data_IF_339763477566
#
_entry.id   IF_339763477566
#
_cell.length_a   1.000
_cell.length_b   1.000
_cell.length_c   1.000
_cell.angle_alpha   90.00
_cell.angle_beta   90.00
_cell.angle_gamma   90.00
#
_symmetry.space_group_name_H-M   'P 1'
#
loop_
_entity.id
_entity.type
_entity.pdbx_description
1 polymer ?
#
# COMPACT_ATOMS: atom_id res chain seq x y z
N UNK A 1 -7.00 24.70 -17.19
CA UNK A 1 -7.69 23.49 -17.29
C UNK A 1 -7.45 22.73 -15.69
N UNK A 2 -8.81 22.98 -14.83
CA UNK A 2 -8.71 22.62 -13.96
C UNK A 2 -8.59 20.66 -13.90
N UNK A 3 -7.79 19.97 -12.99
CA UNK A 3 -7.41 19.10 -12.82
C UNK A 3 -9.34 18.56 -11.95
N UNK A 4 -9.55 17.39 -12.48
CA UNK A 4 -10.46 16.41 -11.85
C UNK A 4 -9.94 16.40 -10.27
N UNK A 5 -10.73 16.51 -8.85
CA UNK A 5 -10.23 16.04 -7.68
C UNK A 5 -10.69 14.62 -7.40
N UNK A 6 -10.77 13.97 -8.24
CA UNK A 6 -11.06 12.84 -8.15
C UNK A 6 -9.85 11.60 -8.63
N UNK A 7 -10.11 10.41 -8.31
CA UNK A 7 -8.76 9.58 -8.34
C UNK A 7 -8.53 9.42 -9.93
N UNK A 8 -7.39 9.32 -10.30
CA UNK A 8 -6.95 8.94 -11.57
C UNK A 8 -7.44 7.31 -12.10
N UNK A 9 -7.27 6.65 -11.36
CA UNK A 9 -7.92 5.27 -11.23
C UNK A 9 -8.79 4.54 -9.97
N UNK A 10 -9.39 3.49 -10.47
CA UNK A 10 -9.91 3.05 -9.06
C UNK A 10 -10.26 1.69 -9.13
N UNK A 11 -9.53 1.00 -8.16
CA UNK A 11 -9.50 -0.47 -8.55
C UNK A 11 -9.90 -1.43 -7.33
N UNK A 12 -10.88 -2.08 -7.73
CA UNK A 12 -11.08 -3.01 -6.74
C UNK A 12 -10.59 -4.33 -6.58
N UNK A 13 -10.30 -4.94 -5.13
CA UNK A 13 -9.42 -6.14 -5.14
C UNK A 13 -8.22 -6.12 -5.62
N UNK A 14 -7.08 -5.54 -5.05
CA UNK A 14 -5.80 -4.94 -5.40
C UNK A 14 -4.70 -5.84 -4.52
N UNK A 15 -3.77 -6.86 -5.40
CA UNK A 15 -2.75 -7.04 -4.74
C UNK A 15 -1.07 -7.01 -5.61
N UNK A 16 -0.23 -5.79 -4.57
CA UNK A 16 0.44 -5.22 -5.28
C UNK A 16 1.72 -5.82 -4.58
N UNK A 17 2.85 -6.08 -5.22
CA UNK A 17 3.96 -6.56 -4.23
C UNK A 17 5.27 -5.80 -5.12
N UNK A 18 5.91 -5.27 -4.39
CA UNK A 18 7.03 -4.17 -4.44
C UNK A 18 7.73 -5.03 -3.98
N UNK A 19 9.13 -5.36 -5.08
CA UNK A 19 10.39 -5.64 -5.13
C UNK A 19 11.70 -4.94 -4.98
N UNK A 20 12.92 -5.16 -4.42
CA UNK A 20 13.71 -4.61 -4.70
C UNK A 20 14.96 -5.72 -5.16
N UNK A 21 15.71 -5.51 -6.15
CA UNK A 21 16.76 -6.17 -6.45
C UNK A 21 16.20 -7.91 -6.63
N UNK A 22 15.30 -7.93 -7.14
CA UNK A 22 14.67 -9.50 -7.44
C UNK A 22 14.12 -9.72 -6.23
N UNK A 23 13.90 -9.01 -5.17
CA UNK A 23 13.52 -10.13 -3.90
C UNK A 23 12.12 -9.24 -3.73
N UNK A 24 11.27 -10.06 -2.77
CA UNK A 24 10.00 -9.61 -2.06
C UNK A 24 10.38 -8.65 -1.16
N UNK A 25 10.02 -7.26 -0.94
CA UNK A 25 9.54 -6.27 0.08
C UNK A 25 8.33 -6.39 1.15
N UNK A 26 7.60 -6.30 0.17
CA UNK A 26 6.36 -6.44 0.72
C UNK A 26 5.13 -6.29 0.05
N UNK A 27 3.88 -6.89 0.18
CA UNK A 27 2.69 -7.16 -0.35
C UNK A 27 1.99 -6.40 0.35
N UNK A 28 1.06 -5.42 -0.51
CA UNK A 28 0.10 -4.71 -0.39
C UNK A 28 -1.43 -5.31 -0.92
N UNK A 29 -2.48 -5.25 0.07
CA UNK A 29 -3.57 -5.87 -0.48
C UNK A 29 -4.59 -5.26 -0.22
N UNK A 30 -5.51 -5.10 -0.77
CA UNK A 30 -6.64 -4.04 -0.36
C UNK A 30 -7.75 -4.19 -1.19
N UNK A 31 -9.24 -4.53 -0.58
CA UNK A 31 -10.56 -4.18 -1.17
C UNK A 31 -10.79 -3.19 -2.34
N UNK A 32 -9.96 -1.94 -2.12
CA UNK A 32 -10.50 -0.61 -2.73
C UNK A 32 -9.23 0.39 -3.44
N UNK A 33 -8.84 0.21 -3.98
CA UNK A 33 -7.58 1.29 -4.12
C UNK A 33 -8.23 2.61 -5.00
N UNK A 34 -6.86 3.68 -4.61
CA UNK A 34 -7.32 5.03 -5.80
C UNK A 34 -6.15 5.67 -5.64
N UNK A 35 -5.63 5.52 -7.47
CA UNK A 35 -4.43 5.92 -7.36
C UNK A 35 -4.42 7.14 -7.89
N UNK A 36 -3.56 8.51 -7.37
CA UNK A 36 -3.63 9.49 -8.16
C UNK A 36 -2.29 9.60 -8.59
N UNK A 37 -2.01 10.10 -9.82
CA UNK A 37 -0.90 10.77 -10.06
C UNK A 37 -0.41 12.02 -10.28
N UNK A 38 0.11 12.54 -9.84
CA UNK A 38 -0.09 14.07 -9.57
C UNK A 38 1.59 14.68 -9.47
N UNK A 39 2.47 15.50 -10.27
CA UNK A 39 4.01 15.44 -10.10
C UNK A 39 4.81 14.77 -10.57
N UNK A 40 4.10 13.44 -10.81
CA UNK A 40 5.54 12.53 -11.33
C UNK A 40 5.33 12.02 -9.99
N UNK A 41 4.77 12.27 -9.17
CA UNK A 41 4.52 10.96 -7.86
C UNK A 41 3.26 10.36 -7.74
N UNK A 42 3.35 9.03 -7.24
CA UNK A 42 2.24 8.48 -7.60
C UNK A 42 1.65 8.08 -6.05
N UNK A 43 0.43 7.95 -5.89
CA UNK A 43 0.11 8.19 -4.38
C UNK A 43 -0.96 7.01 -4.51
N UNK A 44 -1.25 6.60 -3.62
CA UNK A 44 -2.30 4.91 -3.54
C UNK A 44 -3.12 5.07 -2.58
N UNK A 45 -4.18 5.47 -2.48
CA UNK A 45 -4.79 5.27 -0.98
C UNK A 45 -6.12 4.48 -0.85
N UNK A 46 -6.07 3.69 0.08
CA UNK A 46 -6.45 2.24 0.30
C UNK A 46 -7.99 2.76 1.28
N UNK A 47 -8.96 3.72 1.50
CA UNK A 47 -9.97 4.35 1.80
C UNK A 47 -11.03 3.04 3.31
N UNK A 48 -10.96 1.11 2.24
CA UNK A 48 -11.88 0.86 2.82
C UNK A 48 -10.99 -0.60 3.55
N UNK A 49 -9.46 -0.49 3.75
CA UNK A 49 -8.62 -1.03 4.45
C UNK A 49 -7.38 -1.50 3.69
N UNK A 50 -6.33 -2.02 4.32
CA UNK A 50 -5.53 -2.55 3.57
C UNK A 50 -4.65 -3.14 4.70
N UNK A 51 -4.09 -4.43 3.79
CA UNK A 51 -3.10 -5.47 4.36
C UNK A 51 -1.65 -5.79 3.85
N UNK A 52 -1.04 -5.08 4.37
CA UNK A 52 0.68 -5.38 4.52
C UNK A 52 1.47 -5.92 4.82
N UNK A 53 1.80 -6.63 4.30
CA UNK A 53 3.06 -7.96 4.49
C UNK A 53 4.30 -7.89 4.25
N UNK A 54 5.54 -7.46 5.03
CA UNK A 54 6.62 -7.60 5.07
C UNK A 54 7.48 -8.42 5.17
N UNK A 55 8.46 -9.01 4.37
CA UNK A 55 9.14 -10.10 4.06
C UNK A 55 10.60 -9.45 4.60
N UNK A 56 11.44 -10.27 5.16
CA UNK A 56 12.86 -10.29 5.23
C UNK A 56 13.80 -10.85 4.27
N UNK A 57 14.60 -10.86 4.49
CA UNK A 57 15.75 -10.71 3.67
C UNK A 57 15.39 -12.75 2.78
N UNK A 58 15.12 -13.07 3.09
CA UNK A 58 15.07 -14.66 2.66
C UNK A 58 13.35 -14.60 2.30
N UNK A 59 12.90 -13.85 2.25
CA UNK A 59 11.56 -13.58 1.87
C UNK A 59 10.99 -14.27 2.35
N UNK A 60 11.18 -14.77 3.55
CA UNK A 60 10.00 -14.83 4.68
C UNK A 60 9.15 -14.08 5.35
N UNK A 61 7.66 -14.31 5.34
CA UNK A 61 6.85 -13.37 6.21
C UNK A 61 7.57 -12.55 7.62
N UNK A 62 8.00 -11.54 7.94
CA UNK A 62 8.31 -10.86 8.25
C UNK A 62 7.78 -9.99 9.44
N UNK A 63 6.84 -9.82 9.28
CA UNK A 63 5.35 -8.85 9.99
C UNK A 63 4.43 -8.52 9.38
N UNK A 64 3.09 -8.21 9.65
CA UNK A 64 2.03 -7.87 8.54
C UNK A 64 1.16 -6.50 9.54
N UNK A 65 1.11 -5.68 8.76
CA UNK A 65 0.43 -4.42 9.34
C UNK A 65 -1.45 -4.41 8.33
N UNK A 66 -2.15 -4.48 9.42
CA UNK A 66 -3.24 -3.75 9.18
C UNK A 66 -3.90 -2.98 9.87
N UNK A 67 -4.75 -1.91 8.98
CA UNK A 67 -5.68 -1.15 8.83
C UNK A 67 -6.87 -0.34 8.70
N UNK A 68 -7.80 0.19 8.64
CA UNK A 68 -8.97 0.53 8.18
C UNK A 68 -9.15 1.68 7.12
N UNK A 69 -7.49 2.33 7.31
CA UNK A 69 -7.23 3.08 6.05
C UNK A 69 -5.68 2.88 5.39
N UNK A 70 -5.48 3.51 4.62
CA UNK A 70 -4.12 3.57 4.08
C UNK A 70 -3.59 4.32 3.14
N UNK A 71 -2.13 4.83 3.01
CA UNK A 71 -2.12 6.35 2.48
C UNK A 71 -0.53 5.41 1.40
N UNK A 72 -0.11 5.23 0.83
CA UNK A 72 0.93 4.85 -0.09
C UNK A 72 1.67 5.86 -0.98
N UNK A 73 2.89 6.24 -0.49
CA UNK A 73 3.45 7.42 -0.81
C UNK A 73 4.67 6.92 -1.69
N UNK A 74 5.17 7.61 -2.59
CA UNK A 74 6.65 7.33 -3.37
C UNK A 74 6.73 5.31 -3.73
N UNK A 75 5.96 5.05 -4.27
CA UNK A 75 6.24 3.51 -4.65
C UNK A 75 6.50 2.77 -3.35
N UNK A 76 5.67 3.10 -2.13
CA UNK A 76 6.16 2.15 -1.16
C UNK A 76 7.29 2.77 0.27
N UNK A 77 7.43 3.85 -0.30
CA UNK A 77 8.42 4.46 0.50
C UNK A 77 8.26 5.18 1.47
N UNK A 78 6.83 5.43 1.64
CA UNK A 78 6.06 5.89 2.84
C UNK A 78 4.92 5.60 2.77
N UNK A 79 4.39 5.17 4.19
CA UNK A 79 3.48 4.58 4.49
C UNK A 79 2.24 4.89 5.35
N UNK A 80 1.33 5.55 5.54
CA UNK A 80 0.37 6.38 6.45
C UNK A 80 -0.80 5.20 6.52
N UNK A 81 -1.10 5.25 7.61
CA UNK A 81 -2.10 4.01 8.22
C UNK A 81 -2.48 5.16 9.35
N UNK A 82 -4.11 4.38 9.68
CA UNK A 82 -4.94 4.90 10.71
C UNK A 82 -6.03 4.28 10.79
N UNK A 83 -6.80 4.52 11.67
CA UNK A 83 -7.72 3.47 12.21
C UNK A 83 -7.84 1.89 11.94
N UNK A 84 -7.44 1.91 13.41
CA UNK A 84 -7.79 -0.35 13.94
C UNK A 84 -6.39 -0.63 12.83
N UNK A 85 -5.58 0.26 13.35
CA UNK A 85 -4.05 -0.17 12.99
C UNK A 85 -3.76 -1.38 13.89
N UNK A 86 -3.45 -2.40 13.44
CA UNK A 86 -2.79 -3.65 14.56
C UNK A 86 -1.34 -3.70 13.34
N UNK A 87 -0.27 -3.89 14.09
CA UNK A 87 0.98 -4.45 13.35
C UNK A 87 1.21 -5.72 14.24
N UNK A 88 1.56 -6.61 13.39
CA UNK A 88 1.94 -8.40 14.31
C UNK A 88 2.91 -8.61 13.19
N UNK A 89 4.21 -8.65 14.75
CA UNK A 89 5.52 -9.11 14.18
C UNK A 89 5.43 -10.77 14.48
N UNK A 90 6.21 -11.48 13.62
CA UNK A 90 6.21 -12.81 12.65
C UNK A 90 7.63 -13.36 13.56
N UNK A 91 7.56 -12.79 14.80
CA UNK A 91 8.98 -13.52 15.86
C UNK A 91 9.06 -13.69 17.44
#
# INVERSE_FOLDING_TARGET
MSRSDGPDEITEGVIMLFTDMGKSKLKLESPLVYRFLDNEEMKIECPNGMKVTFYDTLENIESVLTANYGLLLSEGQYLKVKDSVVFQNNK
#
